data_IF_437505333173
#
_entry.id   IF_437505333173
#
_cell.length_a   1.000
_cell.length_b   1.000
_cell.length_c   1.000
_cell.angle_alpha   90.00
_cell.angle_beta   90.00
_cell.angle_gamma   90.00
#
_symmetry.space_group_name_H-M   'P 1'
#
loop_
_entity.id
_entity.type
_entity.pdbx_description
1 polymer ?
#
# COMPACT_ATOMS: atom_id res chain seq x y z
N UNK A 1 -10.56 -4.23 -46.69
CA UNK A 1 -10.78 -5.21 -45.16
C UNK A 1 -9.76 -3.82 -44.44
N UNK A 2 -10.18 -3.12 -44.16
CA UNK A 2 -9.77 -1.88 -42.98
C UNK A 2 -10.49 -1.09 -42.23
N UNK A 3 -9.99 -1.13 -40.85
CA UNK A 3 -11.08 -1.09 -39.83
C UNK A 3 -10.76 -1.21 -38.84
N UNK A 4 -9.59 -1.80 -38.08
CA UNK A 4 -9.39 -2.38 -37.11
C UNK A 4 -7.93 -2.38 -36.70
N UNK A 5 -7.33 -2.01 -36.82
CA UNK A 5 -5.88 -1.54 -36.65
C UNK A 5 -5.62 -0.20 -35.46
N UNK A 6 -6.63 0.89 -35.74
CA UNK A 6 -5.99 2.20 -35.24
C UNK A 6 -6.84 2.41 -33.79
N UNK A 7 -8.38 1.16 -33.18
CA UNK A 7 -9.16 1.09 -32.11
C UNK A 7 -7.95 -0.01 -31.38
N UNK A 8 -6.78 -1.26 -31.94
CA UNK A 8 -6.73 -2.03 -31.02
C UNK A 8 -4.98 -1.32 -30.68
N UNK A 9 -4.33 -0.12 -31.44
CA UNK A 9 -3.13 0.18 -30.88
C UNK A 9 -3.61 1.43 -30.01
N UNK A 10 -4.70 1.86 -29.97
CA UNK A 10 -5.31 2.81 -29.15
C UNK A 10 -5.32 1.87 -27.71
N UNK A 11 -5.64 1.00 -27.79
CA UNK A 11 -6.03 -0.37 -26.68
C UNK A 11 -4.87 -0.47 -25.89
N UNK A 12 -3.83 -0.98 -26.82
CA UNK A 12 -2.28 -1.36 -26.38
C UNK A 12 -2.06 -0.16 -25.82
N UNK A 13 -1.62 0.97 -26.77
CA UNK A 13 -1.11 2.05 -25.43
C UNK A 13 -1.53 2.65 -24.37
N UNK A 14 -2.67 2.07 -23.88
CA UNK A 14 -3.49 2.66 -22.87
C UNK A 14 -3.02 1.70 -21.62
N UNK A 15 -3.14 0.30 -21.96
CA UNK A 15 -2.37 -1.10 -21.56
C UNK A 15 -1.02 -0.88 -20.77
N UNK A 16 -0.43 -0.21 -22.26
CA UNK A 16 1.32 -0.34 -21.55
C UNK A 16 0.86 1.22 -20.74
N UNK A 17 0.16 2.04 -20.92
CA UNK A 17 0.28 3.28 -19.39
C UNK A 17 -0.25 2.48 -18.20
N UNK A 18 -1.18 2.08 -18.39
CA UNK A 18 -1.38 0.89 -17.33
C UNK A 18 -0.59 -0.05 -16.55
N UNK A 19 0.17 -0.37 -16.90
CA UNK A 19 1.52 -1.53 -16.83
C UNK A 19 2.73 -1.00 -16.39
N UNK A 20 2.67 0.60 -16.58
CA UNK A 20 4.12 1.34 -16.46
C UNK A 20 3.19 1.97 -14.83
N UNK A 21 2.03 2.36 -14.25
CA UNK A 21 1.06 2.48 -13.19
C UNK A 21 1.33 1.54 -12.51
N UNK A 22 1.11 0.46 -12.60
CA UNK A 22 1.44 -1.02 -11.41
C UNK A 22 2.52 -0.94 -11.37
N UNK A 23 3.69 -1.17 -12.29
CA UNK A 23 4.92 -1.33 -11.74
C UNK A 23 5.00 -0.20 -10.51
N UNK A 24 4.49 1.41 -11.35
CA UNK A 24 4.89 2.35 -9.85
C UNK A 24 4.40 2.07 -8.59
N UNK A 25 3.10 1.58 -8.46
CA UNK A 25 2.56 1.05 -7.84
C UNK A 25 3.03 -0.05 -7.04
N UNK A 26 3.33 -1.36 -7.66
CA UNK A 26 4.20 -2.15 -6.71
C UNK A 26 5.72 -1.67 -6.05
N UNK A 27 6.13 -0.95 -6.57
CA UNK A 27 7.67 -0.41 -6.12
C UNK A 27 6.78 0.55 -4.77
N UNK A 28 6.05 1.31 -4.97
CA UNK A 28 5.60 2.39 -3.85
C UNK A 28 5.21 1.26 -3.11
N UNK A 29 4.75 0.10 -2.94
CA UNK A 29 3.88 -0.71 -1.83
C UNK A 29 5.20 -1.34 -1.01
N UNK A 30 5.93 -1.72 -2.15
CA UNK A 30 7.54 -2.18 -1.71
C UNK A 30 8.03 -0.83 -0.87
N UNK A 31 8.61 -0.45 -1.10
CA UNK A 31 9.23 1.12 -0.45
C UNK A 31 8.48 1.07 0.99
N UNK A 32 6.90 1.20 0.61
CA UNK A 32 6.01 1.15 2.18
C UNK A 32 6.18 0.36 2.97
N UNK A 33 6.75 -1.25 2.73
CA UNK A 33 6.70 -2.26 3.50
C UNK A 33 8.21 -1.90 4.20
N UNK A 34 9.09 -1.69 3.46
CA UNK A 34 10.35 -1.18 4.03
C UNK A 34 10.50 -0.52 5.14
N UNK A 35 10.22 0.42 4.88
CA UNK A 35 9.49 1.90 6.03
C UNK A 35 9.15 1.36 7.26
N UNK A 36 7.95 0.40 7.47
CA UNK A 36 7.53 -0.42 8.59
C UNK A 36 7.91 -1.34 8.70
N UNK A 37 9.66 -1.42 8.13
CA UNK A 37 10.01 -2.96 8.38
C UNK A 37 10.96 -1.57 9.39
N UNK A 38 11.74 -0.39 8.87
CA UNK A 38 12.67 0.17 9.72
C UNK A 38 11.88 0.89 10.93
N UNK A 39 10.44 1.26 11.33
CA UNK A 39 9.69 1.50 12.10
C UNK A 39 9.79 0.51 13.15
N UNK A 40 9.54 -0.65 12.77
CA UNK A 40 9.44 -2.43 13.70
C UNK A 40 10.77 -2.10 14.46
N UNK A 41 12.12 -2.17 13.33
CA UNK A 41 13.36 -2.27 14.19
C UNK A 41 13.57 -0.84 15.02
N UNK A 42 13.32 0.45 15.27
CA UNK A 42 13.10 1.35 15.55
C UNK A 42 12.30 0.76 17.02
N UNK A 43 10.78 0.60 16.81
CA UNK A 43 10.18 0.39 17.80
C UNK A 43 10.78 -0.92 19.04
N UNK A 44 11.04 -1.73 18.29
CA UNK A 44 12.05 -2.85 19.26
C UNK A 44 13.29 -2.46 20.07
N UNK A 45 13.72 -1.45 19.54
CA UNK A 45 15.13 -0.94 19.78
C UNK A 45 14.96 0.03 21.12
N UNK A 46 13.84 0.67 21.06
CA UNK A 46 13.27 1.44 22.31
C UNK A 46 12.55 1.39 23.01
N UNK A 47 11.79 -0.46 22.89
CA UNK A 47 11.01 -0.68 23.69
C UNK A 47 9.26 0.05 23.63
N UNK A 48 9.21 0.15 22.52
CA UNK A 48 7.91 1.30 22.33
C UNK A 48 6.55 0.37 21.20
N UNK A 49 5.37 -0.17 21.93
CA UNK A 49 4.48 -1.26 21.86
C UNK A 49 4.48 -1.63 20.18
N UNK A 50 3.96 -2.61 19.33
CA UNK A 50 3.93 -2.67 18.07
C UNK A 50 2.49 -1.92 18.04
N UNK A 51 1.17 -2.04 18.82
CA UNK A 51 0.15 -1.72 18.40
C UNK A 51 -0.12 -0.26 18.83
N UNK A 52 -0.95 0.30 17.90
CA UNK A 52 -0.49 2.04 17.72
C UNK A 52 -2.40 2.00 17.24
N UNK A 53 -3.39 1.85 18.32
CA UNK A 53 -4.67 1.94 17.45
C UNK A 53 -5.04 2.98 16.89
N UNK A 54 -3.95 4.64 17.64
CA UNK A 54 -4.05 6.23 16.68
C UNK A 54 -3.95 6.25 15.43
N UNK A 55 -2.23 5.48 15.13
CA UNK A 55 -1.69 5.62 14.08
C UNK A 55 -2.65 5.26 12.94
N UNK A 56 -3.17 3.66 13.13
CA UNK A 56 -4.43 3.04 12.54
C UNK A 56 -5.20 3.81 12.19
N UNK A 57 -5.67 4.78 12.91
CA UNK A 57 -7.26 5.90 12.49
C UNK A 57 -6.30 7.18 11.54
N UNK A 58 -5.18 6.95 11.95
CA UNK A 58 -4.59 8.77 11.34
C UNK A 58 -4.48 7.97 9.73
N UNK A 59 -4.17 6.80 9.25
CA UNK A 59 -3.72 6.45 7.69
C UNK A 59 -5.04 6.26 7.19
N UNK A 60 -6.32 5.36 7.73
CA UNK A 60 -7.76 5.34 7.59
C UNK A 60 -8.10 6.99 7.03
N UNK A 61 -8.27 7.63 7.85
CA UNK A 61 -8.62 8.82 7.55
C UNK A 61 -8.10 9.77 6.60
N UNK A 62 -6.89 9.43 6.20
CA UNK A 62 -5.81 10.14 5.02
C UNK A 62 -6.00 9.35 3.90
N UNK A 63 -6.50 8.22 4.10
CA UNK A 63 -6.88 6.99 2.50
C UNK A 63 -8.24 8.07 2.40
N UNK A 64 -9.15 7.87 3.46
CA UNK A 64 -10.45 8.37 2.83
C UNK A 64 -10.77 10.05 2.45
N UNK A 65 -10.05 10.96 2.98
CA UNK A 65 -9.81 11.81 2.62
C UNK A 65 -8.67 11.86 0.97
N UNK A 66 -8.33 11.35 0.63
CA UNK A 66 -7.77 10.95 -0.51
C UNK A 66 -8.85 10.47 -1.20
N UNK A 67 -9.83 9.70 -1.05
CA UNK A 67 -10.21 9.14 -2.11
C UNK A 67 -11.79 10.73 -2.21
N UNK A 68 -12.23 11.07 -1.25
CA UNK A 68 -12.61 12.52 -1.92
C UNK A 68 -12.18 13.05 -2.57
N UNK A 69 -10.82 13.55 -1.99
CA UNK A 69 -10.06 14.89 -2.94
C UNK A 69 -10.19 14.47 -4.08
N UNK A 70 -10.21 12.98 -4.67
CA UNK A 70 -9.70 12.28 -6.08
C UNK A 70 -10.58 11.74 -6.88
N UNK A 71 -12.11 11.57 -6.41
CA UNK A 71 -12.86 10.74 -7.19
C UNK A 71 -12.94 9.29 -6.67
N UNK A 72 -12.53 8.54 -5.90
CA UNK A 72 -12.25 7.47 -5.46
C UNK A 72 -13.43 6.88 -4.40
N UNK A 73 -13.75 5.73 -5.06
CA UNK A 73 -15.04 5.55 -3.66
C UNK A 73 -14.64 5.42 -2.87
N UNK A 74 -14.74 5.83 -1.73
CA UNK A 74 -14.26 6.02 0.07
C UNK A 74 -14.14 4.38 0.03
N UNK A 75 -15.18 3.50 -0.10
CA UNK A 75 -15.54 2.20 0.53
C UNK A 75 -14.27 1.06 0.03
N UNK A 76 -13.89 1.81 -1.42
CA UNK A 76 -12.73 0.37 -2.10
C UNK A 76 -11.76 1.34 -1.19
N UNK A 77 -10.93 2.39 -1.41
CA UNK A 77 -10.06 2.86 -0.78
C UNK A 77 -9.95 2.62 0.62
N UNK A 78 -10.77 2.40 1.57
CA UNK A 78 -10.74 1.82 2.57
C UNK A 78 -10.25 0.60 2.89
N UNK A 79 -11.17 -0.29 2.30
CA UNK A 79 -11.19 -1.88 2.15
C UNK A 79 -9.19 -1.97 1.69
N UNK A 80 -8.90 -1.40 0.60
CA UNK A 80 -7.32 -1.06 0.51
C UNK A 80 -6.55 -0.94 1.22
N UNK A 81 -6.65 0.04 2.04
CA UNK A 81 -5.95 0.26 3.58
C UNK A 81 -6.26 -0.40 4.64
N UNK A 82 -7.07 -1.63 4.68
CA UNK A 82 -7.40 -2.45 5.55
C UNK A 82 -6.39 -3.27 5.62
N UNK A 83 -6.14 -4.10 3.94
CA UNK A 83 -5.44 -5.00 3.56
C UNK A 83 -3.44 -4.54 4.25
N UNK A 84 -3.42 -3.26 3.46
CA UNK A 84 -2.02 -2.90 3.10
C UNK A 84 -1.57 -2.94 5.28
N UNK A 85 -2.77 -2.15 6.05
CA UNK A 85 -2.70 -2.13 7.50
C UNK A 85 -1.91 -3.23 7.81
N UNK A 86 -3.12 -4.96 7.73
CA UNK A 86 -2.84 -5.79 8.38
C UNK A 86 -1.21 -6.50 7.99
N UNK A 87 -0.73 -5.79 6.47
CA UNK A 87 -0.04 -6.56 5.98
C UNK A 87 1.57 -5.47 7.14
N UNK A 88 1.18 -4.48 7.03
CA UNK A 88 2.24 -4.07 7.90
C UNK A 88 1.97 -4.49 9.60
N UNK A 89 0.69 -4.50 10.24
CA UNK A 89 0.79 -5.24 11.45
C UNK A 89 1.48 -6.61 11.24
N UNK A 90 1.44 -7.71 10.57
CA UNK A 90 2.35 -9.16 9.92
C UNK A 90 3.78 -8.74 9.93
N UNK A 91 3.90 -7.70 8.86
CA UNK A 91 5.61 -7.51 8.95
C UNK A 91 6.21 -6.86 10.31
N UNK A 92 5.93 -6.12 11.39
CA UNK A 92 5.95 -5.62 12.38
C UNK A 92 6.26 -6.51 13.57
N UNK A 93 5.05 -7.25 13.34
CA UNK A 93 5.07 -8.97 14.08
C UNK A 93 6.47 -9.68 14.36
N UNK A 94 6.74 -9.72 13.00
CA UNK A 94 7.74 -10.91 12.55
C UNK A 94 9.28 -9.97 12.80
N UNK A 95 9.32 -8.64 12.52
CA UNK A 95 10.73 -7.89 13.20
C UNK A 95 10.46 -7.75 14.15
N UNK A 96 9.93 -7.73 15.43
CA UNK A 96 9.75 -8.08 16.89
C UNK A 96 9.91 -9.54 17.14
N UNK A 97 9.23 -10.32 16.86
CA UNK A 97 8.96 -11.68 17.63
C UNK A 97 9.70 -12.69 17.06
N UNK A 98 10.45 -12.47 16.00
CA UNK A 98 11.96 -12.92 15.63
C UNK A 98 13.09 -13.11 16.57
N UNK A 99 13.27 -11.84 17.07
CA UNK A 99 14.12 -12.12 17.85
C UNK A 99 13.85 -12.49 19.47
N UNK A 100 12.55 -12.43 20.02
CA UNK A 100 12.12 -12.79 20.77
C UNK A 100 12.71 -14.29 21.43
N UNK A 101 12.76 -14.99 20.17
CA UNK A 101 13.04 -16.82 19.62
C UNK A 101 14.38 -16.76 19.57
N UNK A 102 15.30 -15.98 20.06
CA UNK A 102 16.93 -16.27 19.77
C UNK A 102 17.60 -16.05 21.06
#
# INVERSE_FOLDING_TARGET
MAGNGAGEDGLETLRASLDRIDESLLDTLRRRIECCVEIAHFKREHNVPMMQPHRIGIVQRRAARYAQDHGIDPDFLRRLYELVIAETCRVEDLVIGDVAAR
#
